data_IF_913147163794
#
_entry.id   IF_913147163794
#
_cell.length_a   1.000
_cell.length_b   1.000
_cell.length_c   1.000
_cell.angle_alpha   90.00
_cell.angle_beta   90.00
_cell.angle_gamma   90.00
#
_symmetry.space_group_name_H-M   'P 1'
#
loop_
_entity.id
_entity.type
_entity.pdbx_description
1 polymer ?
#
# COMPACT_ATOMS: atom_id res chain seq x y z
N UNK A 1 -21.19 -18.05 -17.19
CA UNK A 1 -20.14 -18.10 -17.40
C UNK A 1 -19.31 -18.61 -15.80
N UNK A 2 -18.19 -19.16 -15.59
CA UNK A 2 -17.76 -19.60 -13.85
C UNK A 2 -16.33 -18.00 -14.07
N UNK A 3 -16.22 -17.58 -12.51
CA UNK A 3 -15.32 -16.82 -12.39
C UNK A 3 -14.86 -17.48 -10.96
N UNK A 4 -13.54 -17.93 -11.01
CA UNK A 4 -12.84 -18.35 -9.45
C UNK A 4 -12.15 -16.97 -8.51
N UNK A 5 -12.89 -16.73 -7.89
CA UNK A 5 -11.82 -15.71 -7.14
C UNK A 5 -11.26 -16.40 -5.87
N UNK A 6 -9.88 -16.75 -6.26
CA UNK A 6 -9.04 -17.97 -5.54
C UNK A 6 -8.27 -17.29 -4.52
N UNK A 7 -8.15 -15.91 -4.15
CA UNK A 7 -7.83 -15.16 -2.58
C UNK A 7 -8.87 -14.62 -2.10
N UNK A 8 -10.01 -14.74 -2.69
CA UNK A 8 -11.59 -14.31 -1.82
C UNK A 8 -11.69 -12.96 -3.10
N UNK A 9 -12.80 -12.58 -2.76
CA UNK A 9 -13.53 -11.34 -3.02
C UNK A 9 -14.61 -10.94 -2.07
N UNK A 10 -14.78 -9.65 -2.03
CA UNK A 10 -16.03 -9.00 -1.02
C UNK A 10 -17.04 -9.82 -1.78
N UNK A 11 -17.99 -9.10 -0.37
CA UNK A 11 -19.43 -10.13 -0.14
C UNK A 11 -20.19 -8.98 -1.68
N UNK A 12 -20.00 -7.62 -1.94
CA UNK A 12 -20.42 -6.65 -2.69
C UNK A 12 -20.34 -7.35 -3.95
N UNK A 13 -18.96 -7.13 -4.28
CA UNK A 13 -18.51 -7.62 -5.35
C UNK A 13 -19.00 -9.08 -5.67
N UNK A 14 -18.89 -10.48 -4.74
CA UNK A 14 -19.73 -11.39 -5.27
C UNK A 14 -21.27 -11.11 -6.30
N UNK A 15 -21.76 -10.38 -4.79
CA UNK A 15 -23.18 -10.37 -5.37
C UNK A 15 -23.28 -9.24 -6.56
N UNK A 16 -21.98 -8.42 -7.01
CA UNK A 16 -22.38 -7.77 -8.10
C UNK A 16 -22.21 -8.34 -9.29
N UNK A 17 -21.17 -9.33 -9.11
CA UNK A 17 -21.01 -10.83 -10.62
C UNK A 17 -22.62 -10.90 -10.54
N UNK A 18 -23.06 -12.35 -9.48
CA UNK A 18 -23.85 -12.90 -9.72
C UNK A 18 -25.28 -12.34 -10.28
N UNK A 19 -25.32 -10.97 -9.91
CA UNK A 19 -26.78 -9.86 -10.06
C UNK A 19 -26.31 -9.77 -11.93
N UNK A 20 -25.18 -10.16 -12.31
CA UNK A 20 -24.66 -9.80 -13.49
C UNK A 20 -25.10 -11.42 -14.44
N UNK A 21 -25.07 -12.30 -13.99
CA UNK A 21 -25.64 -13.98 -14.53
C UNK A 21 -24.50 -14.76 -14.31
N UNK A 22 -22.86 -14.60 -13.71
CA UNK A 22 -21.60 -15.12 -13.45
C UNK A 22 -22.21 -16.29 -12.09
N UNK A 23 -21.69 -17.23 -12.31
CA UNK A 23 -21.39 -18.19 -11.34
C UNK A 23 -19.79 -17.78 -10.45
N UNK A 24 -19.93 -17.43 -9.34
CA UNK A 24 -18.65 -17.21 -8.61
C UNK A 24 -18.54 -18.30 -7.70
N UNK A 25 -17.58 -18.41 -7.81
CA UNK A 25 -16.60 -19.83 -7.47
C UNK A 25 -15.62 -18.86 -5.82
N UNK A 26 -15.49 -18.80 -4.57
CA UNK A 26 -15.06 -18.89 -3.86
C UNK A 26 -14.20 -19.52 -3.13
N UNK A 27 -14.12 -20.65 -3.67
CA UNK A 27 -12.99 -21.66 -2.87
C UNK A 27 -11.39 -21.51 -3.05
N UNK A 28 -10.70 -21.47 -2.06
CA UNK A 28 -9.13 -21.59 -2.16
C UNK A 28 -8.98 -22.63 -2.93
N UNK A 29 -8.12 -22.73 -3.61
CA UNK A 29 -7.43 -23.90 -4.39
C UNK A 29 -5.70 -23.72 -4.43
N UNK A 30 -4.99 -24.82 -4.01
CA UNK A 30 -3.71 -24.81 -3.82
C UNK A 30 -2.84 -24.36 -5.04
N UNK A 31 -1.82 -23.77 -5.21
CA UNK A 31 -1.21 -23.11 -6.36
C UNK A 31 -1.02 -24.20 -7.34
N UNK A 32 -0.36 -25.31 -6.99
CA UNK A 32 0.30 -26.90 -7.79
C UNK A 32 -1.34 -27.57 -8.19
N UNK A 33 -2.51 -27.33 -7.67
CA UNK A 33 -3.59 -27.91 -8.58
C UNK A 33 -4.83 -27.13 -8.94
N UNK A 34 -4.32 -25.33 -9.31
CA UNK A 34 -5.21 -24.55 -9.74
C UNK A 34 -5.45 -24.77 -11.01
N UNK A 35 -4.56 -25.02 -12.36
CA UNK A 35 -4.78 -25.30 -13.39
C UNK A 35 -5.84 -26.18 -13.86
N UNK A 36 -5.58 -27.15 -12.91
CA UNK A 36 -6.38 -29.17 -13.15
C UNK A 36 -7.85 -28.37 -12.63
N UNK A 37 -7.41 -27.77 -11.78
CA UNK A 37 -9.21 -27.20 -11.67
C UNK A 37 -9.98 -26.00 -12.05
N UNK A 38 -9.19 -25.11 -12.86
CA UNK A 38 -9.82 -24.44 -13.67
C UNK A 38 -10.10 -25.21 -14.92
N UNK A 39 -9.92 -26.02 -15.19
CA UNK A 39 -10.05 -26.69 -16.61
C UNK A 39 -11.15 -27.76 -16.39
N UNK A 40 -10.71 -28.56 -14.98
CA UNK A 40 -12.06 -29.20 -14.84
C UNK A 40 -13.07 -28.47 -14.74
N UNK A 41 -13.68 -27.06 -14.28
CA UNK A 41 -14.52 -26.88 -13.44
C UNK A 41 -15.45 -25.77 -14.33
N UNK A 42 -14.39 -25.44 -16.02
CA UNK A 42 -14.86 -24.61 -16.63
C UNK A 42 -14.53 -23.03 -16.72
N UNK A 43 -13.73 -22.98 -15.61
CA UNK A 43 -13.94 -21.24 -15.42
C UNK A 43 -12.63 -20.23 -16.58
N UNK A 44 -13.28 -19.32 -16.87
CA UNK A 44 -13.07 -18.55 -17.65
C UNK A 44 -12.48 -16.81 -16.98
N UNK A 45 -12.62 -16.89 -15.56
CA UNK A 45 -12.04 -15.80 -15.35
C UNK A 45 -11.51 -16.10 -14.18
N UNK A 46 -10.35 -16.15 -13.54
CA UNK A 46 -9.85 -15.73 -12.46
C UNK A 46 -9.43 -14.41 -11.52
N UNK A 47 -9.77 -14.30 -10.55
CA UNK A 47 -9.79 -13.27 -9.63
C UNK A 47 -8.69 -13.87 -8.51
N UNK A 48 -7.42 -12.87 -8.56
CA UNK A 48 -6.32 -13.36 -7.57
C UNK A 48 -6.41 -11.72 -7.07
N UNK A 49 -5.86 -12.19 -5.60
CA UNK A 49 -4.91 -10.68 -4.70
C UNK A 49 -3.43 -10.99 -4.93
N UNK A 50 -2.68 -11.02 -3.44
CA UNK A 50 -1.25 -11.18 -3.75
C UNK A 50 -0.89 -12.59 -3.23
N UNK A 51 -1.83 -13.70 -3.00
CA UNK A 51 -1.20 -14.85 -2.53
C UNK A 51 -0.86 -15.89 -3.55
N UNK A 52 -2.04 -15.90 -4.59
CA UNK A 52 -1.50 -16.65 -5.98
C UNK A 52 -0.95 -16.40 -7.40
N UNK A 53 -0.08 -17.07 -7.44
CA UNK A 53 1.09 -16.20 -8.56
C UNK A 53 0.30 -16.91 -10.21
N UNK A 54 0.39 -16.11 -10.89
CA UNK A 54 -0.23 -16.23 -12.29
C UNK A 54 1.19 -15.73 -13.31
N UNK A 55 1.65 -17.24 -13.05
CA UNK A 55 2.98 -17.10 -14.07
C UNK A 55 2.63 -17.93 -15.08
N UNK A 56 3.15 -17.89 -16.03
CA UNK A 56 3.61 -18.23 -17.67
C UNK A 56 2.96 -19.98 -17.51
N UNK A 57 3.44 -20.62 -16.80
CA UNK A 57 2.69 -22.15 -16.36
C UNK A 57 1.85 -22.30 -17.08
N UNK A 58 0.39 -21.66 -15.76
CA UNK A 58 -0.73 -21.68 -15.33
C UNK A 58 -1.39 -20.84 -16.39
N UNK A 59 -0.98 -20.26 -17.53
CA UNK A 59 -1.33 -19.04 -18.39
C UNK A 59 -1.33 -20.34 -19.48
N UNK A 60 -0.45 -20.93 -19.50
CA UNK A 60 -0.10 -21.75 -20.80
C UNK A 60 -1.13 -23.29 -20.87
N UNK A 61 -1.22 -23.61 -19.58
CA UNK A 61 -2.47 -24.86 -19.06
C UNK A 61 -3.77 -24.79 -19.09
N UNK A 62 -4.54 -22.89 -19.36
CA UNK A 62 -5.61 -22.65 -19.30
C UNK A 62 -6.43 -21.76 -20.12
N UNK A 63 -7.32 -22.03 -20.45
CA UNK A 63 -8.13 -21.73 -21.02
C UNK A 63 -8.67 -20.29 -20.89
N UNK A 64 -8.17 -19.27 -19.66
CA UNK A 64 -8.88 -18.02 -18.95
C UNK A 64 -8.95 -17.06 -20.04
N UNK A 65 -10.01 -16.24 -20.02
CA UNK A 65 -10.14 -15.22 -20.88
C UNK A 65 -9.70 -13.85 -20.23
N UNK A 66 -10.15 -14.08 -18.80
CA UNK A 66 -9.71 -12.80 -18.29
C UNK A 66 -8.74 -12.82 -16.69
N UNK A 67 -7.94 -12.46 -16.49
CA UNK A 67 -7.13 -12.72 -15.45
C UNK A 67 -7.18 -10.90 -14.17
N UNK A 68 -8.46 -11.41 -13.19
CA UNK A 68 -8.30 -9.64 -12.84
C UNK A 68 -7.91 -9.67 -10.90
N UNK A 69 -6.71 -8.42 -10.82
CA UNK A 69 -6.05 -8.54 -9.90
C UNK A 69 -6.72 -7.57 -8.78
N UNK A 70 -7.41 -7.88 -8.13
CA UNK A 70 -7.70 -7.01 -6.58
C UNK A 70 -6.74 -6.24 -6.21
N UNK A 71 -6.62 -5.15 -6.47
CA UNK A 71 -5.81 -4.36 -6.23
C UNK A 71 -5.22 -3.54 -7.35
N UNK A 72 -3.68 -2.44 -6.81
CA UNK A 72 -2.93 -2.05 -7.74
C UNK A 72 -1.88 -2.95 -8.50
N UNK A 73 -1.18 -3.34 -7.86
CA UNK A 73 0.15 -3.52 -7.93
C UNK A 73 -0.06 -5.28 -8.91
N UNK A 74 0.49 -5.37 -9.97
CA UNK A 74 0.63 -6.69 -10.41
C UNK A 74 1.71 -7.44 -10.73
N UNK A 75 2.71 -7.40 -9.92
CA UNK A 75 3.86 -8.39 -9.52
C UNK A 75 3.33 -9.78 -9.47
N UNK A 76 3.09 -10.39 -9.15
CA UNK A 76 2.21 -11.34 -8.93
C UNK A 76 1.85 -12.16 -10.20
N UNK A 77 1.47 -11.24 -11.47
CA UNK A 77 0.88 -11.67 -13.05
C UNK A 77 2.04 -11.78 -13.70
N UNK A 78 2.13 -12.82 -15.00
CA UNK A 78 2.97 -12.43 -15.61
C UNK A 78 1.52 -11.48 -16.99
N UNK A 79 1.89 -10.18 -16.76
CA UNK A 79 0.78 -9.41 -17.58
C UNK A 79 0.86 -8.96 -18.99
N UNK A 80 2.23 -9.20 -19.38
CA UNK A 80 2.46 -9.31 -20.94
C UNK A 80 2.44 -10.23 -21.61
N UNK A 81 2.96 -11.26 -20.45
CA UNK A 81 2.53 -12.89 -21.16
C UNK A 81 1.39 -12.90 -21.44
N UNK A 82 0.65 -13.06 -20.90
CA UNK A 82 -0.93 -12.73 -20.74
C UNK A 82 -1.75 -12.25 -21.50
N UNK A 83 -1.51 -11.17 -21.62
CA UNK A 83 -1.79 -9.86 -23.06
C UNK A 83 -1.41 -10.65 -24.35
N UNK A 84 -0.50 -11.45 -24.37
CA UNK A 84 0.80 -11.90 -25.67
C UNK A 84 0.20 -12.85 -26.31
N UNK A 85 -0.98 -13.72 -25.16
CA UNK A 85 -1.71 -14.79 -25.29
C UNK A 85 -3.34 -14.56 -25.42
N UNK A 86 -3.33 -12.90 -25.50
CA UNK A 86 -5.13 -12.74 -25.87
C UNK A 86 -5.64 -12.62 -24.83
N UNK A 87 -5.52 -12.83 -23.41
CA UNK A 87 -5.99 -12.59 -22.62
C UNK A 87 -6.13 -11.43 -21.77
N UNK A 88 -7.05 -10.98 -21.33
CA UNK A 88 -7.64 -9.40 -20.30
C UNK A 88 -6.87 -9.43 -19.37
N UNK A 89 -6.16 -8.47 -19.00
CA UNK A 89 -5.64 -8.78 -17.63
C UNK A 89 -6.10 -7.24 -16.98
N UNK A 90 -6.85 -7.47 -15.89
CA UNK A 90 -7.29 -6.37 -15.41
C UNK A 90 -7.57 -5.42 -13.69
N UNK A 91 -7.27 -4.91 -13.27
CA UNK A 91 -7.18 -4.33 -11.74
C UNK A 91 -7.95 -3.14 -11.39
N UNK A 92 -7.53 -2.81 -9.80
CA UNK A 92 -8.08 -1.58 -9.59
C UNK A 92 -7.39 -0.88 -9.54
N UNK A 93 -7.05 -0.24 -9.55
CA UNK A 93 -5.96 1.15 -9.21
C UNK A 93 -6.19 2.20 -8.46
N UNK A 94 -7.53 2.76 -8.18
CA UNK A 94 -8.44 3.83 -7.58
C UNK A 94 -8.77 2.96 -5.98
N UNK A 95 -9.31 2.25 -6.47
CA UNK A 95 -10.15 1.69 -4.99
C UNK A 95 -9.06 1.25 -3.55
N UNK A 96 -8.36 1.28 -3.32
CA UNK A 96 -7.44 1.44 -2.31
C UNK A 96 -7.05 2.32 -1.94
N UNK A 97 -6.92 3.92 -2.58
CA UNK A 97 -5.95 4.82 -2.79
C UNK A 97 -6.02 5.55 -1.17
N UNK A 98 -7.27 6.27 -0.87
CA UNK A 98 -7.76 6.60 0.33
C UNK A 98 -7.34 5.46 1.60
N UNK A 99 -7.60 4.31 1.41
CA UNK A 99 -7.27 3.70 2.51
C UNK A 99 -5.44 3.56 2.59
N UNK A 100 -4.81 3.26 1.91
CA UNK A 100 -3.29 3.29 2.10
C UNK A 100 -3.10 4.96 2.25
N UNK A 101 -3.43 6.10 2.10
CA UNK A 101 -3.23 6.88 2.53
C UNK A 101 -3.16 7.21 4.10
N UNK A 102 -4.73 7.10 4.59
CA UNK A 102 -5.06 6.89 5.91
C UNK A 102 -3.59 5.97 6.54
N UNK A 103 -3.45 4.69 6.20
CA UNK A 103 -2.87 4.00 6.62
C UNK A 103 -1.31 4.51 7.00
N UNK A 104 -0.52 5.27 5.97
CA UNK A 104 0.29 6.21 5.71
C UNK A 104 0.53 7.00 7.09
N UNK A 105 -0.69 7.91 7.41
CA UNK A 105 -0.85 8.41 8.71
C UNK A 105 -0.91 7.84 10.33
N UNK A 106 -1.90 6.71 10.21
CA UNK A 106 -1.65 5.85 11.28
C UNK A 106 -0.33 4.92 11.82
N UNK A 107 0.51 4.72 10.92
CA UNK A 107 2.13 4.57 10.78
C UNK A 107 2.65 5.82 11.97
N UNK A 108 2.41 6.84 10.81
CA UNK A 108 2.69 8.40 11.51
C UNK A 108 2.75 8.29 13.02
N UNK A 109 1.23 8.65 12.75
CA UNK A 109 1.15 8.82 14.64
C UNK A 109 1.49 7.69 15.68
N UNK A 110 1.59 7.01 14.71
CA UNK A 110 1.69 5.83 16.03
C UNK A 110 3.33 5.91 16.53
N UNK A 111 3.98 6.16 15.49
CA UNK A 111 5.79 6.45 15.60
C UNK A 111 5.44 7.96 16.83
N UNK A 112 5.11 9.12 15.90
CA UNK A 112 5.57 10.60 16.92
C UNK A 112 4.81 10.36 17.86
N UNK A 113 3.69 9.63 18.12
CA UNK A 113 3.38 9.62 19.67
C UNK A 113 3.91 8.26 20.65
N UNK A 114 4.64 7.23 19.95
CA UNK A 114 5.17 6.30 21.13
C UNK A 114 3.67 4.99 20.80
N UNK A 115 3.05 5.51 20.13
CA UNK A 115 1.73 4.40 20.82
C UNK A 115 1.91 3.00 20.51
N UNK A 116 2.85 2.31 19.24
CA UNK A 116 3.36 1.22 18.92
C UNK A 116 4.02 0.58 20.00
N UNK A 117 5.23 1.37 20.56
CA UNK A 117 5.70 0.99 21.89
C UNK A 117 5.02 0.68 22.86
N UNK A 118 4.08 2.29 23.47
CA UNK A 118 3.75 1.92 24.60
C UNK A 118 2.51 0.43 24.84
N UNK A 119 1.51 0.17 23.47
CA UNK A 119 1.02 -0.67 23.53
C UNK A 119 1.74 -2.60 23.45
N UNK A 120 3.12 -2.33 23.70
CA UNK A 120 3.76 -3.40 23.96
C UNK A 120 4.04 -3.70 24.95
N UNK A 121 4.43 -2.36 26.02
CA UNK A 121 4.91 -2.19 27.19
C UNK A 121 4.14 -2.19 28.16
N UNK A 122 2.87 -1.61 28.27
CA UNK A 122 1.73 -1.01 28.78
C UNK A 122 1.03 -2.59 29.80
N UNK A 123 0.87 -3.92 28.86
CA UNK A 123 0.68 -5.08 29.09
C UNK A 123 1.34 -5.93 30.02
N UNK A 124 2.46 -5.55 30.13
CA UNK A 124 3.56 -5.91 30.74
C UNK A 124 4.12 -4.97 32.02
N UNK A 125 4.10 -3.66 32.14
CA UNK A 125 4.29 -3.29 32.98
C UNK A 125 3.34 -2.11 33.57
N UNK A 126 2.08 -1.65 33.09
CA UNK A 126 1.47 -0.66 33.26
C UNK A 126 0.97 -0.58 34.40
N UNK A 127 1.18 -1.90 35.56
CA UNK A 127 0.59 -1.70 36.80
C UNK A 127 1.65 -1.87 38.00
N UNK A 128 3.14 -1.96 37.61
CA UNK A 128 3.86 -1.75 38.25
C UNK A 128 5.03 -0.37 38.14
N UNK A 129 4.98 0.08 36.99
CA UNK A 129 5.79 0.93 36.60
C UNK A 129 5.24 2.25 35.78
N UNK A 130 3.81 2.46 36.04
CA UNK A 130 3.22 3.49 34.89
C UNK A 130 3.70 4.78 34.62
N UNK A 131 4.43 5.41 36.12
CA UNK A 131 4.96 6.82 36.47
C UNK A 131 6.16 6.55 35.35
N UNK A 132 7.16 4.91 35.33
CA UNK A 132 8.24 5.26 34.31
C UNK A 132 7.90 5.53 33.00
N UNK A 133 6.96 4.03 32.60
CA UNK A 133 6.41 4.58 30.98
C UNK A 133 5.78 5.89 31.01
N UNK A 134 5.38 6.76 31.87
CA UNK A 134 4.43 8.18 31.42
C UNK A 134 5.62 8.75 31.07
N UNK A 135 6.62 8.76 31.95
CA UNK A 135 8.14 9.96 31.52
C UNK A 135 8.96 9.50 30.17
N UNK A 136 9.33 7.91 30.26
CA UNK A 136 9.61 7.35 28.71
C UNK A 136 8.85 7.87 27.57
N UNK A 137 7.92 7.98 27.50
CA UNK A 137 6.77 8.65 26.30
C UNK A 137 6.40 9.60 26.22
N UNK A 138 7.34 10.54 27.02
CA UNK A 138 6.33 12.21 26.97
C UNK A 138 6.72 12.93 25.91
N UNK A 139 8.00 11.96 25.45
CA UNK A 139 8.53 13.16 24.16
C UNK A 139 8.27 12.47 22.90
N UNK A 140 7.03 13.89 22.66
CA UNK A 140 5.90 13.57 21.44
C UNK A 140 5.91 14.32 20.60
N UNK A 141 5.50 14.35 18.45
CA UNK A 141 5.66 15.44 18.09
C UNK A 141 4.32 15.79 17.59
N UNK A 142 4.31 16.88 17.23
CA UNK A 142 2.93 16.87 16.40
C UNK A 142 3.36 17.37 15.29
N UNK A 143 2.17 17.00 13.62
CA UNK A 143 2.18 17.38 12.57
C UNK A 143 2.43 18.53 11.77
N UNK A 144 1.32 19.18 13.05
CA UNK A 144 0.85 20.92 12.06
C UNK A 144 2.29 21.37 11.60
N UNK A 145 2.33 21.80 10.76
CA UNK A 145 3.62 23.01 10.31
C UNK A 145 4.73 22.18 9.84
N UNK A 146 4.68 21.09 10.45
CA UNK A 146 5.67 20.08 10.03
C UNK A 146 5.95 19.64 8.00
N UNK A 147 6.90 19.44 7.87
CA UNK A 147 6.96 18.87 6.18
C UNK A 147 6.12 17.32 5.75
N UNK A 148 5.28 17.20 4.81
CA UNK A 148 5.47 15.78 4.06
C UNK A 148 6.60 16.42 3.44
N UNK A 149 7.25 15.02 3.16
CA UNK A 149 7.76 14.64 1.60
C UNK A 149 7.17 13.68 1.12
N UNK A 150 6.35 13.75 0.14
CA UNK A 150 5.76 12.53 -0.85
C UNK A 150 6.52 12.19 -2.10
N UNK A 151 6.98 11.05 -2.09
CA UNK A 151 7.86 10.55 -3.19
C UNK A 151 6.88 9.41 -4.27
N UNK A 152 6.20 9.93 -5.31
CA UNK A 152 5.27 9.62 -6.12
C UNK A 152 3.76 10.36 -6.29
N UNK A 153 3.99 10.87 -7.14
CA UNK A 153 2.70 12.10 -7.59
C UNK A 153 1.05 11.20 -8.49
N UNK A 154 1.22 10.46 -7.86
CA UNK A 154 0.14 9.38 -8.25
C UNK A 154 -1.23 9.57 -6.84
N UNK A 155 -2.12 8.54 -7.13
CA UNK A 155 -3.19 8.58 -6.69
C UNK A 155 -3.57 8.21 -5.06
N UNK A 156 -2.41 7.54 -4.53
CA UNK A 156 -1.93 7.07 -3.21
C UNK A 156 -1.32 8.30 -2.97
N UNK A 157 -0.49 9.07 -3.57
CA UNK A 157 0.40 10.23 -3.17
C UNK A 157 -0.71 11.52 -3.39
N UNK A 158 -1.87 11.76 -4.51
CA UNK A 158 -2.59 12.38 -3.92
C UNK A 158 -3.49 12.45 -3.05
N UNK A 159 -3.76 11.61 -2.46
CA UNK A 159 -4.80 10.97 -1.10
C UNK A 159 -3.89 11.49 0.03
N UNK A 160 -2.82 10.96 0.05
CA UNK A 160 -1.97 11.49 1.01
C UNK A 160 -1.17 13.07 1.46
N UNK A 161 -1.58 13.63 0.05
CA UNK A 161 -1.21 15.06 0.23
C UNK A 161 -2.24 15.95 0.67
N UNK A 162 -3.80 15.36 0.26
CA UNK A 162 -5.28 15.85 0.93
C UNK A 162 -5.32 14.89 1.90
N UNK A 163 -4.81 14.70 2.96
CA UNK A 163 -4.41 14.19 4.72
C UNK A 163 -3.79 15.33 5.34
N UNK A 164 -2.64 15.24 4.56
CA UNK A 164 -1.18 15.83 5.30
C UNK A 164 -1.79 17.67 5.38
N UNK A 165 -2.43 18.16 4.12
CA UNK A 165 -3.57 19.57 4.11
C UNK A 165 -4.09 19.87 5.36
N UNK A 166 -5.31 18.59 4.98
CA UNK A 166 -6.16 18.83 6.36
C UNK A 166 -5.67 18.98 7.91
N UNK A 167 -4.81 17.93 8.25
CA UNK A 167 -3.64 18.17 9.08
C UNK A 167 -2.57 19.77 9.64
N UNK A 168 -3.25 20.18 8.51
CA UNK A 168 -1.88 21.78 8.83
C UNK A 168 -0.54 21.16 8.24
N UNK A 169 -0.19 20.65 7.65
CA UNK A 169 1.21 20.06 7.22
C UNK A 169 1.36 21.11 6.03
N UNK A 170 2.32 21.57 6.14
CA UNK A 170 3.20 21.88 4.74
C UNK A 170 3.68 20.54 3.41
N UNK A 171 3.41 20.22 2.54
CA UNK A 171 3.82 19.67 1.93
C UNK A 171 4.89 19.85 -0.01
N UNK A 172 5.62 18.66 -0.13
CA UNK A 172 6.61 18.69 -0.96
C UNK A 172 6.46 17.70 -1.63
N UNK A 173 6.40 17.33 -3.04
CA UNK A 173 6.17 16.04 -3.48
C UNK A 173 6.97 16.18 -4.70
N UNK A 174 7.42 14.80 -5.10
CA UNK A 174 8.40 14.48 -6.13
C UNK A 174 7.43 13.37 -7.03
N UNK A 175 7.99 13.50 -8.38
CA UNK A 175 7.26 12.17 -9.40
C UNK A 175 8.78 12.25 -10.48
N UNK A 176 8.84 11.27 -10.98
CA UNK A 176 10.03 10.93 -11.62
C UNK A 176 9.03 11.17 -13.47
N UNK A 177 7.84 11.87 -13.35
CA UNK A 177 7.25 12.27 -14.70
C UNK A 177 6.92 13.79 -13.76
N UNK A 178 7.50 14.96 -14.20
CA UNK A 178 7.25 16.12 -13.43
C UNK A 178 5.63 16.46 -13.85
N UNK A 179 4.60 16.53 -12.92
CA UNK A 179 3.34 17.11 -12.95
C UNK A 179 2.70 18.67 -11.96
N UNK A 180 2.23 18.95 -12.65
CA UNK A 180 1.72 19.80 -11.66
C UNK A 180 -0.28 19.09 -11.89
N UNK A 181 -0.70 18.98 -10.55
CA UNK A 181 -2.13 19.04 -10.01
C UNK A 181 -2.64 19.85 -9.25
N UNK A 182 -4.18 19.93 -9.49
CA UNK A 182 -4.97 20.02 -8.52
C UNK A 182 -5.53 19.23 -7.40
N UNK A 183 -5.36 19.98 -6.63
CA UNK A 183 -5.62 18.70 -5.22
C UNK A 183 -6.53 19.88 -4.27
N UNK A 184 -7.95 18.92 -4.42
CA UNK A 184 -9.82 19.27 -4.40
C UNK A 184 -9.68 18.67 -2.37
N UNK A 185 -9.87 19.67 -2.09
CA UNK A 185 -10.48 19.22 -0.49
C UNK A 185 -11.88 19.89 -0.18
N UNK A 186 -12.68 18.59 0.03
CA UNK A 186 -14.11 18.63 0.18
C UNK A 186 -14.99 18.83 1.85
N UNK A 187 -15.03 19.38 1.94
CA UNK A 187 -15.41 19.81 3.80
C UNK A 187 -16.75 19.20 3.86
N UNK A 188 -17.25 18.75 5.07
CA UNK A 188 -18.77 18.05 5.81
C UNK A 188 -19.71 19.27 5.45
N UNK A 189 -19.57 20.61 5.04
CA UNK A 189 -20.69 21.61 5.11
C UNK A 189 -20.64 21.64 3.39
N UNK A 190 -20.31 20.77 2.29
CA UNK A 190 -20.28 21.31 0.85
C UNK A 190 -19.00 22.09 0.68
N UNK A 191 -18.26 22.81 1.24
CA UNK A 191 -17.21 23.80 0.66
C UNK A 191 -16.10 23.22 -0.02
N UNK A 192 -15.64 23.48 -0.90
CA UNK A 192 -14.41 22.85 -1.86
C UNK A 192 -13.41 23.41 -1.77
N UNK A 193 -12.22 23.30 -1.58
CA UNK A 193 -10.45 23.99 -1.53
C UNK A 193 -10.00 23.76 -2.47
N UNK A 194 -8.90 24.68 -3.16
CA UNK A 194 -8.54 23.94 -4.21
C UNK A 194 -7.17 24.65 -4.29
N UNK A 195 -5.75 23.59 -4.07
CA UNK A 195 -4.95 23.81 -3.75
C UNK A 195 -4.02 23.10 -5.43
N UNK A 196 -2.78 23.95 -5.90
CA UNK A 196 -2.25 23.64 -7.14
C UNK A 196 -0.58 23.36 -6.65
N UNK A 197 -0.27 22.39 -6.83
CA UNK A 197 1.07 21.58 -6.53
C UNK A 197 1.75 21.02 -7.91
N UNK A 198 2.77 21.33 -7.48
CA UNK A 198 3.80 21.01 -8.86
C UNK A 198 4.53 20.40 -7.83
N UNK A 199 5.07 19.31 -8.84
CA UNK A 199 6.53 18.32 -8.75
C UNK A 199 7.54 19.10 -8.65
N UNK A 200 8.32 19.06 -7.19
CA UNK A 200 9.77 19.35 -7.34
C UNK A 200 10.99 18.19 -7.25
N UNK A 201 12.31 19.03 -7.17
CA UNK A 201 13.20 18.11 -7.22
C UNK A 201 12.90 16.76 -6.19
N UNK A 202 13.97 15.70 -6.20
CA UNK A 202 13.64 14.90 -5.40
C UNK A 202 14.94 14.96 -4.30
N UNK A 203 16.03 15.90 -4.52
CA UNK A 203 16.91 16.55 -3.15
C UNK A 203 16.18 17.41 -2.54
N UNK A 204 15.37 17.94 -2.83
CA UNK A 204 14.44 18.72 -2.21
C UNK A 204 13.76 18.18 -1.30
N UNK A 205 13.12 16.92 -1.89
CA UNK A 205 12.14 16.44 -0.98
C UNK A 205 12.43 15.58 0.42
N UNK A 206 14.02 15.29 0.35
CA UNK A 206 14.82 13.92 0.66
C UNK A 206 15.52 15.25 2.11
N UNK A 207 15.86 16.59 1.55
CA UNK A 207 16.65 17.42 2.44
C UNK A 207 15.53 18.77 3.13
N UNK A 208 14.57 18.36 2.94
CA UNK A 208 13.54 19.42 3.50
C UNK A 208 12.10 18.78 4.07
N UNK A 209 12.21 17.64 4.07
CA UNK A 209 10.94 17.04 4.51
C UNK A 209 11.31 16.55 6.31
N UNK A 210 10.71 16.23 7.27
CA UNK A 210 10.27 15.55 8.59
C UNK A 210 9.75 14.68 8.64
N UNK A 211 8.53 14.26 7.35
CA UNK A 211 8.10 13.39 7.24
C UNK A 211 8.21 12.90 5.65
N UNK A 212 8.72 11.54 5.09
CA UNK A 212 8.91 10.96 3.85
C UNK A 212 8.05 9.90 3.63
N UNK A 213 6.80 9.59 2.43
CA UNK A 213 6.50 8.79 2.61
C UNK A 213 6.27 8.03 0.71
N UNK A 214 6.60 6.96 0.53
CA UNK A 214 6.92 6.62 -0.90
C UNK A 214 5.45 5.78 -1.37
N UNK A 215 5.25 6.35 -2.76
CA UNK A 215 4.00 5.51 -3.55
C UNK A 215 4.46 5.51 -5.08
N UNK A 216 5.38 4.74 -5.20
CA UNK A 216 6.04 4.12 -6.42
C UNK A 216 6.10 3.08 -6.68
N UNK A 217 5.93 2.32 -7.67
CA UNK A 217 6.13 0.88 -8.27
C UNK A 217 7.28 0.56 -7.72
N UNK A 218 7.18 -1.27 -7.86
CA UNK A 218 8.13 -1.66 -7.66
C UNK A 218 9.18 -1.36 -8.57
N UNK A 219 10.70 -1.41 -8.30
CA UNK A 219 11.50 -1.08 -9.86
C UNK A 219 13.19 -2.07 -9.55
N UNK A 220 13.56 -1.75 -9.93
CA UNK A 220 15.49 -1.79 -9.95
C UNK A 220 16.08 -1.46 -9.28
N UNK A 221 16.57 -1.61 -8.03
CA UNK A 221 17.17 -1.11 -6.99
C UNK A 221 16.32 -0.56 -6.48
N UNK A 222 17.04 0.84 -5.11
CA UNK A 222 16.40 1.45 -4.01
C UNK A 222 16.50 2.92 -4.25
N UNK A 223 15.44 3.34 -4.03
CA UNK A 223 14.72 4.95 -3.77
C UNK A 223 16.07 5.47 -2.68
N UNK A 224 15.72 4.94 -1.47
CA UNK A 224 16.09 5.62 -0.49
C UNK A 224 17.48 4.54 -0.10
N UNK A 225 18.59 4.88 -0.14
CA UNK A 225 19.22 4.47 0.18
C UNK A 225 20.49 5.00 1.21
N UNK A 226 21.68 4.64 1.86
CA UNK A 226 23.00 5.00 2.59
C UNK A 226 22.89 6.44 2.54
N UNK A 227 22.79 6.83 1.14
CA UNK A 227 23.32 8.12 0.53
C UNK A 227 21.87 9.07 0.62
N UNK A 228 20.74 8.66 0.60
CA UNK A 228 19.33 9.52 0.71
C UNK A 228 19.47 10.01 1.63
N UNK A 229 19.57 8.86 2.70
CA UNK A 229 19.70 8.65 4.15
C UNK A 229 20.16 10.02 5.06
N UNK A 230 21.88 9.60 5.01
CA UNK A 230 22.50 10.65 5.40
C UNK A 230 22.16 12.37 5.34
N UNK A 231 21.33 12.19 3.87
CA UNK A 231 21.48 13.68 3.65
C UNK A 231 20.00 14.31 4.21
N UNK A 232 19.04 13.66 4.66
CA UNK A 232 18.00 13.94 5.39
C UNK A 232 17.95 14.88 6.69
N UNK A 233 16.57 15.46 7.30
CA UNK A 233 16.80 16.04 8.18
C UNK A 233 17.11 15.13 9.02
N UNK A 234 17.83 15.36 10.48
CA UNK A 234 17.97 14.56 11.78
C UNK A 234 16.55 14.75 12.37
N UNK A 235 16.47 12.86 12.58
CA UNK A 235 14.73 12.94 13.02
C UNK A 235 13.74 12.45 12.14
N UNK A 236 13.95 12.28 10.79
CA UNK A 236 12.65 12.03 9.59
C UNK A 236 11.97 10.84 10.13
N UNK A 237 10.68 11.13 9.84
CA UNK A 237 9.75 9.94 9.64
C UNK A 237 9.78 9.51 8.33
N UNK A 238 9.84 7.84 8.29
CA UNK A 238 9.88 7.21 6.95
C UNK A 238 8.69 6.43 6.72
N UNK A 239 7.95 6.53 5.87
CA UNK A 239 6.96 5.23 5.84
C UNK A 239 6.85 4.79 4.47
N UNK A 240 7.04 3.63 4.50
CA UNK A 240 7.19 2.50 3.34
C UNK A 240 5.38 1.55 3.03
N UNK A 241 4.69 1.97 2.43
CA UNK A 241 3.40 1.38 2.43
C UNK A 241 3.54 1.10 0.81
N UNK A 242 4.18 1.30 -0.15
CA UNK A 242 4.51 1.15 -1.66
C UNK A 242 4.88 -0.26 -1.75
N UNK A 243 5.83 -0.81 -1.98
CA UNK A 243 6.92 -1.82 -2.39
C UNK A 243 7.91 -2.36 -1.62
N UNK A 244 8.22 -3.38 -0.99
CA UNK A 244 9.46 -4.14 -0.63
C UNK A 244 10.72 -3.57 -1.53
N UNK A 245 11.68 -3.40 -1.22
CA UNK A 245 12.90 -3.23 -1.97
C UNK A 245 13.05 -2.03 -2.42
N UNK A 246 12.62 -1.11 -2.30
CA UNK A 246 12.33 0.69 -2.54
C UNK A 246 13.19 1.60 -1.57
N UNK A 247 13.28 0.85 -0.59
CA UNK A 247 13.79 1.46 0.52
C UNK A 247 15.24 0.33 0.65
N UNK A 248 16.50 0.42 1.10
CA UNK A 248 17.64 -0.19 1.70
C UNK A 248 17.45 -0.53 3.34
N UNK A 249 16.29 -1.05 3.44
CA UNK A 249 16.39 -1.74 4.69
C UNK A 249 17.08 -1.73 5.68
N UNK A 250 18.50 -2.35 5.15
CA UNK A 250 19.60 -2.33 6.48
C UNK A 250 19.81 -1.19 6.99
N UNK A 251 20.35 -0.33 5.25
CA UNK A 251 20.79 1.52 5.72
C UNK A 251 19.51 2.15 6.65
N UNK A 252 18.23 1.76 6.44
CA UNK A 252 17.44 2.34 7.39
C UNK A 252 17.27 2.17 8.62
N UNK A 253 17.98 0.52 8.84
CA UNK A 253 17.87 0.31 10.50
C UNK A 253 18.91 0.66 10.83
N UNK A 254 20.45 0.76 10.31
CA UNK A 254 21.39 1.81 10.43
C UNK A 254 21.40 3.04 10.86
N UNK A 255 20.63 4.02 10.20
CA UNK A 255 20.35 5.08 10.56
C UNK A 255 19.53 5.46 11.66
N UNK A 256 18.67 3.87 11.71
CA UNK A 256 17.88 4.56 13.37
C UNK A 256 18.52 4.41 14.43
N UNK A 257 19.20 3.08 14.33
CA UNK A 257 20.25 3.50 15.09
C UNK A 257 21.03 4.40 15.77
N UNK A 258 21.65 4.75 14.28
CA UNK A 258 22.69 6.15 14.38
C UNK A 258 21.50 7.18 15.04
N UNK A 259 20.57 7.27 15.24
CA UNK A 259 19.35 8.68 15.75
C UNK A 259 20.03 9.16 14.13
N UNK A 260 19.53 9.34 13.72
CA UNK A 260 19.36 9.97 11.67
C UNK A 260 17.68 9.97 11.57
N UNK A 261 17.17 8.96 12.03
CA UNK A 261 15.98 8.75 11.31
C UNK A 261 15.17 8.16 12.78
N UNK A 262 14.50 8.61 13.12
CA UNK A 262 13.38 8.90 14.48
C UNK A 262 12.70 7.31 14.27
N UNK A 263 12.48 6.85 13.25
CA UNK A 263 11.54 5.73 12.98
C UNK A 263 10.76 5.69 12.17
N UNK A 264 10.54 4.44 11.73
CA UNK A 264 9.74 4.21 10.23
C UNK A 264 8.70 3.00 10.14
N UNK A 265 7.59 3.22 10.00
CA UNK A 265 6.57 2.70 9.38
C UNK A 265 6.40 2.13 8.14
N UNK A 266 6.38 0.21 8.21
CA UNK A 266 6.73 -0.09 7.15
C UNK A 266 5.63 -1.30 7.14
N UNK A 267 4.78 -1.21 5.78
CA UNK A 267 3.88 -1.95 5.88
C UNK A 267 4.26 -3.30 4.40
N UNK A 268 5.36 -3.12 4.09
CA UNK A 268 6.22 -4.11 3.07
C UNK A 268 7.43 -4.38 3.12
N UNK A 269 7.99 -5.58 2.65
CA UNK A 269 9.56 -5.84 3.03
C UNK A 269 10.40 -6.06 2.11
N UNK A 270 11.40 -6.24 1.73
CA UNK A 270 12.26 -6.82 0.30
C UNK A 270 12.04 -8.39 0.59
N UNK A 271 11.84 -9.10 1.65
CA UNK A 271 11.75 -10.36 1.79
C UNK A 271 10.25 -10.70 2.52
N UNK A 272 8.87 -10.33 1.57
CA UNK A 272 7.83 -10.97 1.71
C UNK A 272 7.85 -12.38 1.68
N UNK A 273 7.29 -13.43 2.28
CA UNK A 273 6.56 -13.25 3.43
C UNK A 273 7.35 -13.48 4.80
N UNK A 274 8.73 -13.90 4.67
CA UNK A 274 9.25 -13.85 6.06
C UNK A 274 10.45 -12.83 5.80
N UNK A 275 10.34 -11.39 6.54
CA UNK A 275 10.91 -10.37 6.93
C UNK A 275 12.19 -11.04 7.42
N UNK A 276 13.21 -10.37 7.67
CA UNK A 276 14.56 -10.12 8.19
C UNK A 276 14.16 -10.01 9.76
N UNK A 277 14.14 -10.86 11.15
CA UNK A 277 13.89 -10.65 12.11
C UNK A 277 14.46 -9.72 12.97
N UNK A 278 15.76 -8.74 12.56
CA UNK A 278 16.80 -7.83 13.12
C UNK A 278 15.54 -6.72 12.44
N UNK A 279 14.94 -6.63 11.51
CA UNK A 279 13.89 -5.02 11.19
C UNK A 279 12.45 -5.70 12.42
N UNK A 280 11.77 -6.89 12.43
CA UNK A 280 11.02 -6.90 12.93
C UNK A 280 11.21 -6.90 14.66
N UNK A 281 12.35 -7.05 15.10
CA UNK A 281 12.48 -6.67 16.62
C UNK A 281 13.05 -4.99 17.15
N UNK A 282 12.87 -4.06 15.86
CA UNK A 282 13.54 -2.88 15.93
C UNK A 282 12.27 -2.20 16.69
N UNK A 283 11.96 -1.85 17.82
CA UNK A 283 11.38 -0.79 18.61
C UNK A 283 11.16 0.60 17.76
N UNK A 284 11.59 0.84 17.15
CA UNK A 284 11.58 2.16 16.56
C UNK A 284 10.66 2.02 15.19
N UNK A 285 10.50 0.73 14.87
CA UNK A 285 9.32 0.20 13.47
C UNK A 285 8.21 0.03 14.16
N UNK A 286 7.04 1.04 13.06
CA UNK A 286 5.73 0.63 13.14
C UNK A 286 5.34 -0.45 12.54
N UNK A 287 5.54 -1.54 12.43
CA UNK A 287 5.11 -2.57 11.59
C UNK A 287 3.85 -3.18 11.35
N UNK A 288 3.61 -3.24 9.88
CA UNK A 288 2.31 -3.54 9.23
C UNK A 288 2.44 -5.25 8.31
N UNK A 289 1.48 -6.44 8.00
CA UNK A 289 2.15 -7.22 7.42
C UNK A 289 1.41 -7.07 6.00
N UNK A 290 1.39 -5.82 4.91
CA UNK A 290 1.22 -5.36 3.85
C UNK A 290 -0.22 -5.62 3.87
N UNK A 291 -1.06 -4.83 4.91
CA UNK A 291 -2.41 -4.86 5.18
C UNK A 291 -2.97 -2.77 4.20
N UNK A 292 -2.18 -2.40 4.06
CA UNK A 292 -2.24 -0.72 4.19
C UNK A 292 -3.91 -0.62 2.84
N UNK A 293 -4.07 -1.51 2.13
CA UNK A 293 -5.09 -1.32 1.02
C UNK A 293 -6.22 -2.51 1.93
N UNK A 294 -5.92 -2.81 3.11
CA UNK A 294 -7.08 -3.96 3.15
C UNK A 294 -8.01 -3.21 4.73
N UNK A 295 -9.10 -2.39 4.22
CA UNK A 295 -10.06 -2.21 4.56
C UNK A 295 -11.59 -2.50 3.94
N UNK A 296 -12.35 -2.99 4.28
CA UNK A 296 -14.18 -3.26 4.00
C UNK A 296 -14.52 -2.22 3.14
N UNK A 297 -14.69 -1.08 2.99
CA UNK A 297 -14.82 -0.18 1.97
C UNK A 297 -14.04 -0.07 0.84
N UNK A 298 -12.58 -0.85 1.04
CA UNK A 298 -11.61 -0.80 0.07
C UNK A 298 -11.85 -1.96 -0.92
N UNK A 299 -11.99 -3.33 -0.24
CA UNK A 299 -12.40 -4.20 -0.73
C UNK A 299 -13.80 -4.63 -1.35
N UNK A 300 -15.05 -3.34 -0.69
CA UNK A 300 -16.14 -3.61 -1.49
C UNK A 300 -15.62 -2.97 -3.04
N UNK A 301 -15.37 -1.74 -2.98
CA UNK A 301 -14.75 -1.01 -4.15
C UNK A 301 -14.42 -2.18 -5.50
N UNK A 302 -12.82 -2.25 -4.74
CA UNK A 302 -12.48 -3.91 -5.70
C UNK A 302 -13.30 -4.13 -6.00
N UNK A 303 -14.00 -5.19 -5.17
CA UNK A 303 -15.14 -6.21 -6.01
C UNK A 303 -16.14 -5.26 -6.83
N UNK A 304 -16.50 -4.65 -6.77
CA UNK A 304 -17.91 -3.85 -7.28
C UNK A 304 -16.53 -3.21 -8.64
N UNK A 305 -15.41 -2.72 -8.53
CA UNK A 305 -15.06 -2.65 -10.10
C UNK A 305 -14.46 -3.33 -10.88
N UNK A 306 -13.96 -4.83 -10.39
CA UNK A 306 -13.75 -6.08 -10.56
C UNK A 306 -15.15 -6.08 -11.45
N UNK A 307 -16.12 -6.48 -10.99
CA UNK A 307 -17.42 -7.19 -11.44
C UNK A 307 -17.64 -5.92 -12.32
N UNK A 308 -17.15 -4.56 -12.99
CA UNK A 308 -17.97 -3.74 -13.79
C UNK A 308 -17.43 -3.89 -14.86
N UNK A 309 -16.08 -3.93 -14.70
CA UNK A 309 -14.55 -4.42 -15.80
C UNK A 309 -15.05 -5.76 -16.14
N UNK A 310 -15.37 -6.87 -15.56
CA UNK A 310 -15.89 -7.89 -16.39
C UNK A 310 -16.85 -8.25 -16.75
N UNK A 311 -18.28 -7.46 -16.22
CA UNK A 311 -19.33 -7.09 -17.21
C UNK A 311 -19.04 -6.44 -18.32
N UNK A 312 -18.64 -5.67 -18.10
CA UNK A 312 -18.14 -4.58 -19.88
C UNK A 312 -17.72 -5.53 -20.72
N UNK A 313 -16.75 -6.15 -20.68
CA UNK A 313 -15.77 -7.10 -21.25
C UNK A 313 -16.90 -8.13 -22.08
N UNK A 314 -17.87 -8.71 -21.49
CA UNK A 314 -18.65 -10.12 -21.73
C UNK A 314 -19.82 -9.07 -22.19
N UNK A 315 -20.11 -7.69 -22.31
CA UNK A 315 -21.33 -7.24 -22.60
C UNK A 315 -22.58 -7.28 -22.00
N UNK A 316 -22.84 -7.42 -20.79
CA UNK A 316 -23.73 -7.32 -19.71
C UNK A 316 -23.75 -6.51 -18.85
#
# INVERSE_FOLDING_TARGET
>A
MKILANDGISKAGQEALEAKGFEVITTHVAQEQLANYINEKGIEVLLVRSATKVRQPLIDETNLKIIGRGGVGMDNIDVDYARGKGIQVINTPASSSQSVAEFVFAHIFSIVRNLHQSNRTMPLEGDSNFGGLKKAYAKAYELRGKTMGVIGFGRIGVEVIRIAIGLGMNVIVYDKFPATREIELDFFDGQKVKFTLASTDFEEVITKADFITLHVPAQDGYIIGEKELAKMKDGVVIVNTARGGVIDEKALADAIEAGKVLGAGLDVFEKEPQPEMGLLMNESLSLSPHIAGSTEEAQSRIGTELASQIAEFYGV
#
